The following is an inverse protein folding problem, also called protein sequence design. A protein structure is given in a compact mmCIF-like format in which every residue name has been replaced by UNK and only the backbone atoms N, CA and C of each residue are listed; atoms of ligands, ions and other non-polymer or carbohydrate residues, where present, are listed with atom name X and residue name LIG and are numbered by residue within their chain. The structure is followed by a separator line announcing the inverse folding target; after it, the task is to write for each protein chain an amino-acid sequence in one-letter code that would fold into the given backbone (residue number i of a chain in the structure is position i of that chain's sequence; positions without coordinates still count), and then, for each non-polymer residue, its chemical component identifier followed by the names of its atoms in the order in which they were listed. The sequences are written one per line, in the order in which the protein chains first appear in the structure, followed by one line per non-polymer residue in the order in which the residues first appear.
data_IF_430827118430
#
_entry.id   IF_430827118430
#
_cell.length_a   1.000
_cell.length_b   1.000
_cell.length_c   1.000
_cell.angle_alpha   90.00
_cell.angle_beta   90.00
_cell.angle_gamma   90.00
#
_symmetry.space_group_name_H-M   'P 1'
#
loop_
_entity.id
_entity.type
_entity.pdbx_description
1 polymer ?
#
# COMPACT_ATOMS: atom_id res chain seq x y z
N UNK A 1 -11.06 -39.43 -32.29
CA UNK A 1 -10.80 -38.80 -30.84
C UNK A 1 -9.74 -37.32 -31.70
N UNK A 2 -10.59 -36.42 -32.09
CA UNK A 2 -9.88 -35.26 -32.42
C UNK A 2 -9.24 -34.61 -30.86
N UNK A 3 -7.97 -34.11 -31.12
CA UNK A 3 -7.67 -33.26 -30.09
C UNK A 3 -8.20 -31.94 -30.33
N UNK A 4 -8.86 -31.57 -29.72
CA UNK A 4 -9.29 -30.38 -29.50
C UNK A 4 -8.19 -29.01 -29.27
N UNK A 5 -8.02 -27.81 -30.41
CA UNK A 5 -6.72 -27.39 -30.37
C UNK A 5 -6.78 -26.60 -29.27
N UNK A 6 -5.29 -27.08 -28.41
CA UNK A 6 -5.69 -26.09 -27.22
C UNK A 6 -5.41 -24.64 -26.54
N UNK A 7 -5.73 -24.00 -27.56
CA UNK A 7 -6.09 -22.38 -27.77
C UNK A 7 -7.55 -22.29 -27.63
N UNK A 8 -8.42 -23.74 -28.04
CA UNK A 8 -9.76 -23.52 -27.98
C UNK A 8 -10.33 -24.07 -26.54
N UNK A 9 -9.44 -24.64 -25.82
CA UNK A 9 -9.82 -25.26 -24.89
C UNK A 9 -9.76 -24.16 -23.62
N UNK A 10 -8.33 -23.03 -23.48
CA UNK A 10 -8.05 -22.04 -22.80
C UNK A 10 -9.34 -21.09 -22.75
N UNK A 11 -9.79 -21.08 -24.05
CA UNK A 11 -10.52 -19.42 -24.30
C UNK A 11 -11.97 -20.73 -23.63
N UNK A 12 -12.40 -21.33 -23.89
CA UNK A 12 -13.60 -21.81 -23.29
C UNK A 12 -13.39 -21.66 -21.75
N UNK A 13 -12.24 -22.44 -20.86
CA UNK A 13 -12.08 -22.12 -19.64
C UNK A 13 -12.03 -20.77 -18.90
N UNK A 14 -11.43 -19.52 -19.99
CA UNK A 14 -11.66 -18.33 -19.25
C UNK A 14 -12.97 -17.97 -19.21
N UNK A 15 -14.04 -18.03 -20.41
CA UNK A 15 -15.32 -17.90 -20.57
C UNK A 15 -16.26 -18.34 -19.56
N UNK A 16 -16.15 -19.85 -18.93
CA UNK A 16 -16.34 -20.48 -17.67
C UNK A 16 -16.22 -20.02 -16.66
N UNK A 17 -14.59 -19.24 -16.64
CA UNK A 17 -14.67 -18.37 -15.31
C UNK A 17 -15.18 -17.23 -15.36
N UNK A 18 -15.24 -16.26 -16.53
CA UNK A 18 -15.54 -15.27 -16.08
C UNK A 18 -17.27 -15.20 -15.80
N UNK A 19 -17.85 -16.18 -16.49
CA UNK A 19 -19.28 -16.86 -15.92
C UNK A 19 -19.56 -16.79 -14.61
N UNK A 20 -18.72 -17.51 -14.38
CA UNK A 20 -18.83 -17.95 -12.65
C UNK A 20 -18.36 -16.80 -11.74
N UNK A 21 -17.67 -15.44 -12.17
CA UNK A 21 -17.17 -14.59 -11.17
C UNK A 21 -18.17 -14.43 -10.07
N UNK A 22 -19.65 -14.08 -10.36
CA UNK A 22 -20.56 -13.95 -9.24
C UNK A 22 -20.13 -14.52 -7.85
N UNK A 23 -19.84 -15.86 -7.63
CA UNK A 23 -19.81 -16.42 -6.33
C UNK A 23 -18.15 -16.57 -6.28
N UNK A 24 -17.46 -16.25 -7.05
CA UNK A 24 -15.85 -16.54 -6.79
C UNK A 24 -15.29 -15.43 -6.11
N UNK A 25 -14.44 -16.34 -5.27
CA UNK A 25 -13.54 -15.35 -3.98
C UNK A 25 -12.80 -14.33 -4.64
N UNK A 26 -12.29 -13.18 -3.91
CA UNK A 26 -12.41 -12.06 -4.51
C UNK A 26 -10.69 -12.53 -4.69
N UNK A 27 -9.48 -13.18 -3.80
CA UNK A 27 -8.35 -13.73 -4.00
C UNK A 27 -8.42 -14.23 -5.14
N UNK A 28 -9.38 -15.09 -5.55
CA UNK A 28 -9.34 -15.99 -6.95
C UNK A 28 -9.35 -14.83 -8.35
N UNK A 29 -10.32 -14.11 -7.70
CA UNK A 29 -10.68 -13.07 -8.98
C UNK A 29 -9.48 -12.23 -8.73
N UNK A 30 -8.86 -11.42 -8.40
CA UNK A 30 -7.13 -11.25 -8.12
C UNK A 30 -6.57 -11.99 -9.19
N UNK A 31 -5.96 -13.12 -8.67
CA UNK A 31 -5.36 -14.08 -9.37
C UNK A 31 -5.64 -14.39 -10.81
N UNK A 32 -7.19 -14.46 -11.27
CA UNK A 32 -7.63 -14.21 -12.88
C UNK A 32 -7.17 -12.99 -13.61
N UNK A 33 -7.77 -11.54 -12.82
CA UNK A 33 -7.44 -10.53 -13.54
C UNK A 33 -5.66 -10.57 -13.83
N UNK A 34 -5.28 -10.93 -13.12
CA UNK A 34 -3.24 -10.60 -13.17
C UNK A 34 -2.95 -11.54 -14.24
N UNK A 35 -3.47 -12.77 -13.97
CA UNK A 35 -3.30 -13.81 -14.99
C UNK A 35 -3.55 -13.59 -16.62
N UNK A 36 -5.05 -13.14 -16.66
CA UNK A 36 -6.11 -12.88 -18.00
C UNK A 36 -4.95 -12.01 -18.67
N UNK A 37 -4.90 -10.31 -17.81
CA UNK A 37 -4.60 -9.24 -18.57
C UNK A 37 -3.01 -9.62 -19.29
N UNK A 38 -2.23 -10.45 -18.43
CA UNK A 38 -0.91 -10.64 -18.41
C UNK A 38 -0.60 -11.63 -19.91
N UNK A 39 -1.71 -12.51 -19.95
CA UNK A 39 -1.78 -13.63 -21.01
C UNK A 39 -2.59 -12.53 -22.41
N UNK A 40 -3.19 -11.84 -22.10
CA UNK A 40 -3.82 -11.11 -23.41
C UNK A 40 -2.27 -10.38 -23.72
N UNK A 41 -1.79 -9.69 -23.05
CA UNK A 41 -0.72 -8.76 -23.65
C UNK A 41 0.57 -9.38 -24.35
N UNK A 42 0.41 -11.05 -24.27
CA UNK A 42 1.37 -12.12 -25.14
C UNK A 42 0.86 -12.27 -26.62
N UNK A 43 -0.38 -12.51 -26.66
CA UNK A 43 -1.28 -12.56 -27.68
C UNK A 43 -2.13 -10.83 -27.98
N UNK A 44 -1.25 -10.06 -27.85
CA UNK A 44 -1.61 -8.43 -28.88
C UNK A 44 -2.67 -8.01 -28.49
N UNK A 45 -3.13 -8.61 -27.09
CA UNK A 45 -4.44 -8.32 -26.73
C UNK A 45 -5.77 -8.49 -27.14
N UNK A 46 -5.45 -9.52 -28.16
CA UNK A 46 -6.93 -9.97 -28.76
C UNK A 46 -8.14 -10.95 -27.75
N UNK A 47 -9.20 -10.72 -27.85
CA UNK A 47 -10.20 -10.84 -27.08
C UNK A 47 -11.55 -10.73 -27.63
N UNK A 48 -12.03 -11.32 -27.38
CA UNK A 48 -13.90 -11.08 -28.18
C UNK A 48 -14.61 -10.93 -27.26
N UNK A 49 -14.10 -9.42 -27.47
CA UNK A 49 -14.85 -8.63 -25.74
C UNK A 49 -16.10 -8.38 -26.24
N UNK A 50 -16.89 -8.63 -27.20
CA UNK A 50 -18.75 -8.49 -27.55
C UNK A 50 -19.10 -9.61 -26.62
N UNK A 51 -18.51 -11.11 -26.46
CA UNK A 51 -19.25 -12.11 -26.37
C UNK A 51 -19.50 -11.56 -24.06
N UNK A 52 -19.18 -10.68 -23.42
CA UNK A 52 -19.10 -10.38 -22.38
C UNK A 52 -20.14 -8.85 -22.08
N UNK A 53 -20.53 -8.69 -23.24
CA UNK A 53 -21.34 -7.70 -23.63
C UNK A 53 -22.71 -7.52 -22.12
N UNK A 54 -22.82 -8.74 -21.62
CA UNK A 54 -23.66 -8.35 -20.70
C UNK A 54 -23.18 -7.54 -19.11
N UNK A 55 -21.86 -7.52 -19.29
CA UNK A 55 -21.35 -6.73 -17.79
C UNK A 55 -22.10 -5.50 -17.72
N UNK A 56 -22.14 -4.68 -19.31
CA UNK A 56 -22.72 -3.00 -19.69
C UNK A 56 -24.38 -3.10 -19.38
N UNK A 57 -24.72 -4.12 -18.67
CA UNK A 57 -26.61 -4.36 -18.44
C UNK A 57 -27.03 -3.90 -16.86
N UNK A 58 -25.90 -4.25 -16.32
CA UNK A 58 -25.58 -4.45 -14.51
C UNK A 58 -24.72 -3.39 -14.18
N UNK A 59 -24.51 -2.88 -12.70
CA UNK A 59 -23.94 -2.07 -12.35
C UNK A 59 -22.93 -2.17 -12.69
N UNK A 60 -21.76 -1.13 -11.83
CA UNK A 60 -20.19 -1.29 -12.56
C UNK A 60 -19.97 -1.44 -11.16
N UNK A 61 -20.05 -1.95 -9.84
CA UNK A 61 -19.27 -2.90 -8.45
C UNK A 61 -19.84 -4.42 -9.06
N UNK A 62 -20.55 -4.48 -10.15
CA UNK A 62 -21.16 -5.89 -10.04
C UNK A 62 -19.48 -6.67 -10.49
N UNK A 63 -19.62 -8.25 -10.09
CA UNK A 63 -18.12 -8.50 -10.13
C UNK A 63 -17.93 -8.98 -11.64
N UNK A 64 -18.59 -8.65 -13.01
CA UNK A 64 -18.31 -8.95 -14.58
C UNK A 64 -17.67 -7.45 -14.68
N UNK A 65 -18.21 -6.76 -14.50
CA UNK A 65 -17.99 -5.37 -15.07
C UNK A 65 -16.79 -4.57 -13.98
N UNK A 66 -16.90 -4.80 -13.19
CA UNK A 66 -15.11 -5.08 -12.43
C UNK A 66 -14.40 -5.77 -12.75
N UNK A 67 -14.10 -7.03 -13.12
CA UNK A 67 -13.40 -7.95 -13.18
C UNK A 67 -13.08 -7.67 -15.42
N UNK A 68 -13.92 -6.62 -15.32
CA UNK A 68 -13.46 -6.29 -17.20
C UNK A 68 -12.66 -4.93 -16.84
N UNK A 69 -13.21 -3.91 -16.20
CA UNK A 69 -12.16 -2.82 -15.64
C UNK A 69 -11.18 -2.82 -15.42
N UNK A 70 -11.11 -3.81 -14.51
CA UNK A 70 -9.52 -4.36 -13.64
C UNK A 70 -8.66 -4.94 -14.89
N UNK A 71 -8.96 -5.17 -15.78
CA UNK A 71 -7.99 -6.51 -16.62
C UNK A 71 -7.46 -5.31 -17.74
N UNK A 72 -8.48 -4.52 -17.88
CA UNK A 72 -8.56 -2.80 -18.76
C UNK A 72 -7.11 -2.68 -18.34
N UNK A 73 -7.71 -1.87 -17.11
CA UNK A 73 -6.87 -1.31 -16.07
C UNK A 73 -4.79 -2.00 -16.20
N UNK A 74 -5.01 -3.35 -15.62
CA UNK A 74 -3.95 -3.99 -15.98
C UNK A 74 -3.18 -4.11 -17.45
N UNK A 75 -3.71 -4.21 -18.50
CA UNK A 75 -3.47 -4.44 -19.55
C UNK A 75 -2.71 -3.01 -20.06
N UNK A 76 -3.67 -1.92 -20.17
CA UNK A 76 -2.88 -0.67 -19.59
C UNK A 76 -1.64 -0.17 -19.45
N UNK A 77 -1.31 -0.82 -18.05
CA UNK A 77 0.29 -0.95 -17.36
C UNK A 77 1.08 -1.71 -18.41
N UNK A 78 0.71 -2.87 -18.94
CA UNK A 78 1.95 -3.56 -20.05
C UNK A 78 1.56 -2.70 -21.25
N UNK A 79 0.74 -1.74 -21.63
CA UNK A 79 0.83 -1.37 -23.04
C UNK A 79 0.75 0.58 -22.81
N UNK A 80 -0.36 1.31 -23.33
CA UNK A 80 -0.35 2.49 -22.97
C UNK A 80 -1.81 2.77 -23.67
N UNK A 81 -2.32 3.76 -23.10
CA UNK A 81 -3.97 4.02 -22.80
C UNK A 81 -4.71 4.03 -24.19
N UNK A 82 -4.05 4.70 -25.79
CA UNK A 82 -4.43 5.01 -27.05
C UNK A 82 -4.44 3.47 -26.99
N UNK A 83 -4.08 2.20 -27.27
CA UNK A 83 -3.88 0.81 -27.34
C UNK A 83 -5.29 -0.12 -26.75
N UNK A 84 -5.65 0.61 -25.48
CA UNK A 84 -6.54 -0.26 -24.56
C UNK A 84 -7.62 0.31 -25.46
N UNK A 85 -7.93 1.47 -25.37
CA UNK A 85 -9.01 2.23 -26.50
C UNK A 85 -9.32 1.30 -27.48
N UNK A 86 -8.04 0.83 -28.57
CA UNK A 86 -8.59 0.50 -30.02
C UNK A 86 -8.99 -1.14 -29.74
N UNK A 87 -8.35 -1.60 -28.89
CA UNK A 87 -8.69 -3.20 -28.99
C UNK A 87 -9.98 -3.59 -28.47
N UNK A 88 -10.45 -2.96 -27.64
CA UNK A 88 -12.15 -2.85 -27.20
C UNK A 88 -12.66 -1.99 -28.04
N UNK A 89 -14.33 -2.94 -28.21
CA UNK A 89 -15.48 -2.25 -28.82
C UNK A 89 -15.76 -0.97 -28.36
N UNK A 90 -16.23 0.09 -29.62
CA UNK A 90 -17.01 1.27 -28.85
C UNK A 90 -17.84 1.25 -27.35
N UNK A 91 -18.87 0.29 -27.10
CA UNK A 91 -19.76 0.16 -26.15
C UNK A 91 -19.01 -0.03 -24.71
N UNK A 92 -17.97 -0.54 -24.88
CA UNK A 92 -16.68 -0.67 -23.79
C UNK A 92 -16.42 0.44 -23.39
N UNK A 93 -16.58 1.48 -23.84
CA UNK A 93 -15.74 2.82 -23.19
C UNK A 93 -15.84 3.28 -21.94
N UNK A 94 -16.75 3.21 -21.39
CA UNK A 94 -17.03 3.48 -19.88
C UNK A 94 -16.87 2.49 -19.14
N UNK A 95 -15.86 1.01 -19.55
CA UNK A 95 -14.95 0.54 -18.46
C UNK A 95 -13.26 0.73 -18.82
N UNK A 96 -13.09 1.71 -19.72
CA UNK A 96 -11.27 1.85 -20.29
C UNK A 96 -10.92 2.52 -18.87
N UNK A 97 -9.67 2.29 -18.29
CA UNK A 97 -9.27 3.07 -17.38
C UNK A 97 -9.21 4.59 -17.83
N UNK A 98 -9.03 5.71 -16.95
CA UNK A 98 -8.62 7.13 -17.22
C UNK A 98 -7.28 7.07 -18.10
N UNK A 99 -7.12 8.21 -17.99
CA UNK A 99 -5.62 8.35 -18.76
C UNK A 99 -4.58 8.61 -17.88
N UNK A 100 -3.86 8.21 -17.38
CA UNK A 100 -2.92 8.03 -15.91
C UNK A 100 -1.87 9.62 -16.47
N UNK A 101 -2.60 10.56 -16.24
CA UNK A 101 -2.15 12.05 -16.26
C UNK A 101 -1.98 12.85 -14.57
N UNK A 102 -0.79 13.65 -14.30
CA UNK A 102 -0.65 14.09 -13.76
C UNK A 102 -1.67 15.14 -13.18
N UNK A 103 -2.46 15.45 -12.46
CA UNK A 103 -3.17 16.27 -11.67
C UNK A 103 -2.50 17.60 -10.77
N UNK A 104 -1.96 18.21 -11.30
CA UNK A 104 -1.65 19.84 -10.70
C UNK A 104 -2.50 20.76 -10.43
N UNK A 105 -2.79 21.27 -8.75
CA UNK A 105 -3.44 21.42 -8.20
C UNK A 105 -3.16 23.32 -8.58
N UNK A 106 -2.11 23.88 -8.82
CA UNK A 106 -1.83 25.15 -9.08
C UNK A 106 -1.49 25.21 -10.65
N UNK A 107 -2.21 24.93 -11.23
CA UNK A 107 -2.06 25.53 -12.74
C UNK A 107 -2.35 27.21 -12.75
N UNK A 108 -1.54 27.66 -13.64
CA UNK A 108 -2.23 28.88 -13.76
C UNK A 108 -3.57 29.78 -13.97
N UNK A 109 -4.31 28.36 -14.53
CA UNK A 109 -5.89 28.72 -14.93
C UNK A 109 -6.94 28.61 -13.55
N UNK A 110 -6.48 27.53 -12.83
CA UNK A 110 -6.96 27.19 -11.63
C UNK A 110 -6.73 27.34 -10.42
N UNK A 111 -5.09 27.17 -10.11
CA UNK A 111 -4.06 27.87 -8.95
C UNK A 111 -4.62 29.04 -8.53
N UNK A 112 -4.83 30.32 -9.42
CA UNK A 112 -4.18 31.68 -9.30
C UNK A 112 -5.60 31.98 -7.95
N UNK A 113 -6.62 31.55 -7.55
CA UNK A 113 -7.54 31.87 -6.22
C UNK A 113 -7.46 30.87 -5.44
N UNK A 114 -6.36 29.88 -5.21
CA UNK A 114 -5.95 29.00 -4.13
C UNK A 114 -5.13 29.68 -3.17
N UNK A 115 -5.47 29.24 -1.70
CA UNK A 115 -4.30 29.24 -0.81
C UNK A 115 -2.90 28.62 -1.18
N UNK A 116 -2.24 28.95 -1.11
CA UNK A 116 -0.83 28.60 -1.14
C UNK A 116 -0.06 28.83 -2.54
N UNK A 117 -0.94 29.29 -3.60
CA UNK A 117 -0.51 29.11 -5.14
C UNK A 117 0.86 30.26 -5.10
N UNK A 118 1.02 31.27 -4.79
CA UNK A 118 2.18 32.02 -5.09
C UNK A 118 3.50 31.79 -4.40
N UNK A 119 3.22 30.78 -3.16
CA UNK A 119 4.04 29.92 -2.58
C UNK A 119 4.65 28.72 -3.62
N UNK A 120 3.61 28.47 -4.13
CA UNK A 120 3.97 26.86 -4.97
C UNK A 120 4.80 27.36 -6.22
N UNK A 121 4.76 28.94 -6.54
CA UNK A 121 5.99 29.51 -7.67
C UNK A 121 6.60 29.73 -7.18
N UNK A 122 7.28 30.17 -5.79
CA UNK A 122 8.55 30.37 -5.17
C UNK A 122 8.83 29.25 -5.14
N UNK A 123 8.08 28.11 -4.72
CA UNK A 123 9.00 26.98 -4.14
C UNK A 123 9.25 26.26 -5.88
N UNK A 124 8.52 26.69 -6.63
CA UNK A 124 8.86 25.64 -8.00
C UNK A 124 10.46 26.43 -8.68
N UNK A 125 10.22 27.77 -8.49
CA UNK A 125 11.71 28.92 -8.87
C UNK A 125 12.88 28.27 -7.96
N UNK A 126 12.35 28.34 -6.69
CA UNK A 126 13.61 27.64 -5.78
C UNK A 126 14.20 26.29 -6.21
N UNK A 127 13.36 25.01 -6.78
CA UNK A 127 13.78 23.65 -7.08
C UNK A 127 14.24 23.89 -8.75
N UNK A 128 13.74 24.97 -9.37
CA UNK A 128 14.28 25.18 -10.91
C UNK A 128 15.61 25.99 -10.41
N UNK A 129 16.30 26.70 -9.92
CA UNK A 129 16.82 27.36 -9.60
C UNK A 129 17.93 26.55 -8.66
N UNK A 130 17.75 25.40 -8.22
CA UNK A 130 18.46 24.11 -7.81
C UNK A 130 18.79 24.58 -6.11
N UNK A 131 18.30 25.34 -5.26
CA UNK A 131 18.18 25.62 -4.36
C UNK A 131 18.14 24.96 -3.15
N UNK A 132 19.26 25.19 -2.40
CA UNK A 132 19.26 24.19 -1.01
C UNK A 132 18.27 23.83 -0.35
N UNK A 133 18.12 22.47 0.19
CA UNK A 133 16.98 21.93 1.59
C UNK A 133 16.48 23.11 2.60
N UNK A 134 17.73 23.50 3.52
CA UNK A 134 17.32 24.49 3.88
C UNK A 134 16.80 25.77 3.34
N UNK A 135 17.11 26.14 2.75
CA UNK A 135 16.61 27.73 1.42
C UNK A 135 14.84 26.95 1.41
N UNK A 136 14.43 25.96 0.68
CA UNK A 136 13.39 26.09 0.23
C UNK A 136 12.82 25.94 1.90
N UNK A 137 13.29 24.95 3.30
CA UNK A 137 12.21 25.19 4.37
C UNK A 137 12.06 26.54 4.82
N UNK A 138 13.23 27.17 4.74
CA UNK A 138 12.94 28.94 5.28
C UNK A 138 11.64 29.20 4.15
N UNK A 139 11.52 29.20 2.96
CA UNK A 139 10.66 29.32 2.59
C UNK A 139 9.17 28.80 2.69
N UNK A 140 9.44 27.62 3.32
CA UNK A 140 7.83 26.94 3.50
C UNK A 140 7.71 27.37 5.41
N UNK A 141 8.19 27.93 5.65
CA UNK A 141 8.23 28.44 7.39
C UNK A 141 6.92 30.01 6.87
N UNK A 142 7.63 30.41 5.94
CA UNK A 142 6.37 31.52 5.64
C UNK A 142 5.21 31.04 4.98
N UNK A 143 4.72 29.70 4.66
CA UNK A 143 3.60 29.48 4.88
C UNK A 143 2.37 29.76 5.46
N UNK A 144 1.62 30.68 5.66
CA UNK A 144 0.61 30.56 7.13
C UNK A 144 -0.45 29.45 6.98
N UNK A 145 -0.19 28.97 8.09
CA UNK A 145 -1.60 28.51 8.54
C UNK A 145 -3.07 28.47 8.00
N UNK A 146 -3.86 27.54 7.53
CA UNK A 146 -5.09 28.03 6.88
C UNK A 146 -6.02 28.89 8.00
N UNK A 147 -5.84 28.36 9.40
CA UNK A 147 -7.03 28.28 9.99
C UNK A 147 -6.37 29.17 11.86
N UNK A 148 -5.21 29.99 11.51
CA UNK A 148 -4.35 30.77 12.67
C UNK A 148 -5.08 32.09 12.68
N UNK A 149 -6.14 32.58 13.91
CA UNK A 149 -7.03 33.83 13.77
C UNK A 149 -5.42 34.37 14.69
N UNK A 150 -4.96 35.71 14.86
CA UNK A 150 -3.59 36.20 15.18
C UNK A 150 -3.12 36.32 16.71
N UNK A 151 -3.98 34.94 17.88
CA UNK A 151 -4.33 34.80 18.89
C UNK A 151 -3.46 34.29 20.11
N UNK A 152 -3.68 33.30 18.81
CA UNK A 152 -3.17 32.04 19.67
C UNK A 152 -1.27 31.79 19.18
N UNK A 153 -1.11 31.83 20.44
CA UNK A 153 0.72 31.38 21.08
C UNK A 153 0.69 30.37 21.30
N UNK A 154 0.47 29.21 20.47
CA UNK A 154 0.67 27.59 20.65
C UNK A 154 1.11 26.49 19.81
N UNK A 155 2.44 26.31 19.87
CA UNK A 155 3.03 25.26 19.52
C UNK A 155 2.92 25.29 17.67
N UNK A 156 4.23 24.92 17.18
CA UNK A 156 4.33 24.48 15.95
C UNK A 156 3.07 23.82 15.05
N UNK A 157 2.12 24.24 15.32
CA UNK A 157 0.54 23.04 14.94
C UNK A 157 1.40 22.63 13.21
N UNK A 158 0.70 21.02 12.93
CA UNK A 158 0.42 20.42 11.42
C UNK A 158 -0.14 21.23 10.69
N UNK A 159 1.03 22.03 9.34
CA UNK A 159 0.80 23.12 8.57
C UNK A 159 0.17 22.15 7.34
N UNK A 160 -1.20 21.63 7.33
CA UNK A 160 -1.36 20.67 5.88
C UNK A 160 -0.99 21.21 4.46
N UNK A 161 -1.37 22.78 4.84
CA UNK A 161 -0.50 23.63 3.33
C UNK A 161 0.50 23.77 2.45
N UNK A 162 1.46 23.60 4.01
CA UNK A 162 2.99 23.65 3.77
C UNK A 162 3.49 22.10 2.79
N UNK A 163 2.62 20.73 3.14
CA UNK A 163 2.94 19.70 2.27
C UNK A 163 2.03 20.10 0.85
N UNK A 164 1.21 20.28 1.32
CA UNK A 164 0.42 20.19 -0.06
C UNK A 164 0.94 21.10 -1.53
N UNK A 165 1.76 22.20 -0.61
CA UNK A 165 2.68 23.16 -1.79
C UNK A 165 3.54 22.48 -2.06
N UNK A 166 4.59 22.38 -1.13
CA UNK A 166 5.61 21.60 -1.40
C UNK A 166 5.68 20.22 -2.12
N UNK A 167 5.08 19.65 -2.13
CA UNK A 167 4.74 18.07 -2.57
C UNK A 167 4.30 17.91 -4.04
N UNK A 168 2.73 19.06 -4.27
CA UNK A 168 2.14 18.95 -5.42
C UNK A 168 3.49 19.39 -6.66
N UNK A 169 3.87 20.27 -5.86
CA UNK A 169 5.00 21.03 -6.85
C UNK A 169 5.98 20.37 -7.39
N UNK A 170 6.92 19.52 -5.99
CA UNK A 170 7.79 18.83 -6.68
C UNK A 170 7.89 17.73 -7.63
N UNK A 171 6.42 17.02 -7.15
CA UNK A 171 5.66 15.87 -7.80
C UNK A 171 5.44 16.35 -9.50
N UNK A 172 4.91 17.46 -9.33
CA UNK A 172 4.56 18.11 -10.69
C UNK A 172 5.97 18.20 -11.85
N UNK A 173 7.05 18.72 -11.08
CA UNK A 173 8.21 19.02 -11.67
C UNK A 173 9.10 17.58 -11.85
N UNK A 174 8.63 16.29 -11.60
CA UNK A 174 9.21 15.37 -11.24
C UNK A 174 7.86 14.21 -12.44
N UNK A 175 7.12 14.25 -13.03
CA UNK A 175 6.02 14.15 -13.56
C UNK A 175 6.24 13.24 -14.61
N UNK A 176 7.59 13.62 -15.11
CA UNK A 176 7.76 12.70 -16.50
C UNK A 176 7.50 10.86 -16.67
N UNK A 177 8.24 10.74 -15.40
CA UNK A 177 8.61 9.15 -14.84
C UNK A 177 9.25 8.43 -13.98
N UNK A 178 8.31 7.41 -13.05
CA UNK A 178 9.12 7.24 -12.36
C UNK A 178 10.39 7.79 -11.37
N UNK A 179 11.80 7.03 -12.48
CA UNK A 179 12.88 7.74 -11.79
C UNK A 179 12.87 8.93 -10.96
N UNK A 180 12.28 9.87 -12.26
CA UNK A 180 12.10 11.59 -11.88
C UNK A 180 11.46 11.46 -10.39
N UNK A 181 10.71 11.03 -10.34
CA UNK A 181 9.70 10.87 -9.44
C UNK A 181 10.58 10.12 -7.85
N UNK A 182 11.41 9.41 -7.90
CA UNK A 182 12.10 8.76 -7.09
C UNK A 182 13.76 9.64 -7.02
N UNK A 183 14.28 10.36 -8.00
CA UNK A 183 15.16 10.90 -7.56
C UNK A 183 14.52 12.39 -7.29
N UNK A 184 13.93 13.31 -7.54
CA UNK A 184 13.25 13.97 -6.47
C UNK A 184 12.75 14.03 -4.82
N UNK A 185 12.28 12.46 -4.67
CA UNK A 185 11.83 12.15 -3.42
C UNK A 185 13.05 11.93 -2.50
N UNK A 186 14.40 11.08 -3.33
CA UNK A 186 15.94 11.19 -2.68
C UNK A 186 16.59 12.43 -2.30
N UNK A 187 16.37 13.77 -3.65
CA UNK A 187 16.94 14.60 -3.42
C UNK A 187 16.65 15.88 -2.17
N UNK A 188 15.44 15.96 -1.88
CA UNK A 188 14.68 16.78 -1.06
C UNK A 188 14.13 15.74 0.33
N UNK A 189 14.74 14.87 0.36
CA UNK A 189 14.32 13.33 1.04
C UNK A 189 14.12 14.36 2.81
N UNK A 190 14.93 15.60 3.30
CA UNK A 190 15.21 16.15 4.61
C UNK A 190 14.07 17.04 4.72
N UNK A 191 13.82 17.40 3.53
CA UNK A 191 12.43 18.45 3.59
C UNK A 191 11.16 17.80 3.90
N UNK A 192 11.21 16.37 3.12
CA UNK A 192 9.47 15.09 3.31
C UNK A 192 9.68 14.98 4.58
N UNK A 193 10.80 14.71 5.47
CA UNK A 193 11.38 14.06 6.50
C UNK A 193 10.76 15.03 7.62
N UNK A 194 10.98 16.37 7.87
CA UNK A 194 10.74 17.74 8.46
C UNK A 194 9.14 17.91 8.34
N UNK A 195 8.38 17.50 6.97
CA UNK A 195 6.94 18.04 6.77
C UNK A 195 6.17 16.52 7.45
N UNK A 196 6.90 15.25 8.00
CA UNK A 196 6.41 14.20 7.89
C UNK A 196 6.56 13.58 9.03
N UNK A 197 7.45 14.53 10.71
CA UNK A 197 7.56 14.23 11.49
C UNK A 197 5.98 13.92 12.21
N UNK A 198 5.02 14.47 12.52
CA UNK A 198 3.84 13.84 13.01
C UNK A 198 3.24 12.97 11.99
N UNK A 199 2.32 12.09 12.66
CA UNK A 199 1.80 11.04 12.09
C UNK A 199 0.22 11.58 10.78
N UNK A 200 0.19 13.06 11.00
CA UNK A 200 -0.72 13.47 10.84
C UNK A 200 -0.86 14.34 9.33
N UNK A 201 1.17 14.64 9.22
CA UNK A 201 1.82 14.88 7.94
C UNK A 201 2.16 13.77 7.13
N UNK A 202 2.62 12.65 7.70
CA UNK A 202 2.30 11.35 7.10
C UNK A 202 1.20 10.89 6.14
N UNK A 203 -0.18 11.30 6.63
CA UNK A 203 -1.59 10.83 6.36
C UNK A 203 -1.50 11.89 5.12
N UNK A 204 -0.84 13.33 5.62
CA UNK A 204 -0.97 14.03 4.34
C UNK A 204 -0.60 14.11 3.58
N UNK A 205 0.72 13.98 3.50
CA UNK A 205 1.72 13.18 2.27
C UNK A 205 0.40 12.56 1.31
N UNK A 206 0.40 11.21 1.97
CA UNK A 206 -0.33 10.17 1.50
C UNK A 206 -1.44 10.46 0.64
N UNK A 207 -3.13 11.72 1.00
CA UNK A 207 -3.67 11.96 0.41
C UNK A 207 -3.26 12.77 -0.55
N UNK A 208 -1.99 14.18 -0.15
CA UNK A 208 -1.54 14.57 -1.50
C UNK A 208 -0.99 13.85 -3.05
N UNK A 209 -0.23 12.26 -2.10
CA UNK A 209 0.04 11.74 -3.75
C UNK A 209 -1.39 11.19 -4.35
N UNK A 210 -2.20 10.55 -3.81
CA UNK A 210 -3.51 10.28 -4.20
C UNK A 210 -4.27 11.37 -5.15
N UNK A 211 -3.92 12.60 -4.60
CA UNK A 211 -4.82 13.41 -5.33
C UNK A 211 -4.12 13.86 -6.89
N UNK A 212 -3.12 13.66 -6.56
CA UNK A 212 -2.11 14.26 -7.85
C UNK A 212 -2.04 13.12 -8.80
N UNK A 213 -2.06 12.00 -8.48
CA UNK A 213 -1.81 10.62 -9.26
C UNK A 213 -3.24 9.70 -9.09
N UNK A 214 -4.28 10.15 -8.24
CA UNK A 214 -5.57 9.28 -9.00
C UNK A 214 -6.21 8.66 -9.80
N UNK A 215 -5.84 9.14 -11.36
CA UNK A 215 -5.45 8.47 -12.66
C UNK A 215 -4.77 7.31 -12.99
N UNK A 216 -3.44 7.69 -12.05
CA UNK A 216 -2.22 6.73 -12.29
C UNK A 216 -2.22 5.37 -11.18
N UNK A 217 -3.09 4.71 -10.79
CA UNK A 217 -2.66 3.82 -9.44
C UNK A 217 -0.87 3.17 -9.39
N UNK A 218 -0.97 2.94 -10.77
CA UNK A 218 0.58 2.34 -10.69
C UNK A 218 1.84 2.94 -10.27
N UNK A 219 1.83 4.49 -10.15
CA UNK A 219 2.31 5.54 -9.64
C UNK A 219 1.95 5.93 -8.75
N UNK A 220 0.98 5.90 -7.88
CA UNK A 220 0.79 5.85 -6.42
C UNK A 220 1.51 5.14 -5.32
N UNK A 221 1.49 2.84 -6.19
CA UNK A 221 1.65 2.22 -5.94
C UNK A 221 3.56 2.36 -5.45
N UNK A 222 3.85 2.85 -6.56
CA UNK A 222 5.39 3.03 -6.16
C UNK A 222 6.17 3.86 -5.59
N UNK A 223 5.29 4.73 -5.63
CA UNK A 223 5.73 6.21 -4.24
C UNK A 223 5.13 5.57 -3.37
N UNK A 224 4.04 4.99 -2.82
CA UNK A 224 4.15 4.69 -1.42
C UNK A 224 5.16 4.01 -1.16
N UNK A 225 5.35 2.79 -1.89
CA UNK A 225 6.36 1.85 -2.01
C UNK A 225 7.76 2.63 -1.59
N UNK A 226 8.38 3.54 -2.25
CA UNK A 226 9.58 4.33 -1.80
C UNK A 226 9.17 5.27 -0.74
N UNK A 227 8.28 5.81 -0.30
CA UNK A 227 8.07 6.47 0.77
C UNK A 227 8.33 5.97 1.99
N UNK A 228 7.98 4.08 1.88
CA UNK A 228 8.30 3.55 3.21
C UNK A 228 9.50 3.27 3.25
N UNK A 229 10.16 2.69 1.76
CA UNK A 229 11.71 2.46 2.06
C UNK A 229 12.58 3.24 2.65
N UNK A 230 12.05 4.77 1.53
CA UNK A 230 13.14 5.75 2.56
C UNK A 230 12.49 6.62 4.18
N UNK A 231 11.58 5.63 4.70
CA UNK A 231 10.55 5.83 5.99
C UNK A 231 10.19 7.61 5.75
N UNK A 232 10.09 7.75 4.82
CA UNK A 232 9.09 9.45 5.22
C UNK A 232 8.12 9.17 5.63
N UNK A 233 7.34 7.58 5.37
CA UNK A 233 6.16 7.44 5.80
C UNK A 233 6.35 5.81 6.25
N UNK A 234 5.34 5.65 7.53
CA UNK A 234 5.89 4.13 7.85
C UNK A 234 4.22 3.36 7.44
N UNK A 235 4.68 1.73 7.61
CA UNK A 235 3.28 1.09 7.67
C UNK A 235 1.86 1.51 8.03
N UNK A 236 2.18 1.95 9.34
CA UNK A 236 0.74 2.18 9.99
C UNK A 236 0.11 3.21 9.29
N UNK A 237 0.73 4.14 9.30
CA UNK A 237 0.12 5.73 7.75
C UNK A 237 -0.44 4.76 6.90
N UNK A 238 0.24 4.41 6.31
CA UNK A 238 -0.32 3.27 4.65
C UNK A 238 -1.64 2.70 5.25
N UNK A 239 -1.29 1.99 6.24
CA UNK A 239 -2.95 0.97 6.24
C UNK A 239 -3.59 2.17 6.73
N UNK A 240 -3.26 2.86 7.85
CA UNK A 240 -4.66 4.10 8.23
C UNK A 240 -4.91 4.77 6.87
N UNK A 241 -4.18 5.06 5.69
CA UNK A 241 -5.00 5.60 4.80
C UNK A 241 -5.82 5.38 4.08
N UNK A 242 -5.56 3.82 3.62
CA UNK A 242 -6.21 2.84 2.64
C UNK A 242 -7.72 3.19 3.21
N UNK A 243 -7.70 2.94 4.39
CA UNK A 243 -9.17 2.81 5.24
C UNK A 243 -9.74 4.17 5.64
N UNK A 244 -8.81 5.11 5.25
CA UNK A 244 -9.88 5.82 5.18
C UNK A 244 -10.95 6.64 4.36
N UNK A 245 -11.63 7.47 4.71
CA UNK A 245 -12.85 8.04 4.53
C UNK A 245 -12.47 8.46 3.17
N UNK A 246 -11.58 9.01 3.03
CA UNK A 246 -10.73 9.98 1.31
C UNK A 246 -10.67 8.63 0.52
N UNK A 247 -10.58 7.51 0.70
CA UNK A 247 -10.62 6.35 -0.15
C UNK A 247 -11.33 5.40 0.02
N UNK A 248 -12.52 5.91 0.45
CA UNK A 248 -13.69 4.72 0.41
C UNK A 248 -14.16 4.64 -1.09
N UNK A 249 -14.44 5.24 -1.76
CA UNK A 249 -14.95 5.25 -3.17
C UNK A 249 -13.84 4.60 -3.63
N UNK A 250 -12.09 4.09 -3.29
CA UNK A 250 -11.69 3.05 -4.43
C UNK A 250 -11.21 2.28 -3.84
N UNK A 251 -11.88 2.20 -2.32
CA UNK A 251 -11.48 0.85 -1.43
C UNK A 251 -11.61 -0.66 -1.83
N UNK A 252 -12.75 -1.03 -2.83
CA UNK A 252 -13.15 -2.41 -3.68
C UNK A 252 -12.32 -2.50 -5.18
N UNK A 253 -11.34 -1.37 -5.38
CA UNK A 253 -10.70 -1.85 -6.20
C UNK A 253 -9.09 -2.29 -6.28
N UNK A 254 -8.85 -3.54 -6.93
CA UNK A 254 -7.43 -4.00 -7.02
C UNK A 254 -6.26 -3.30 -6.41
N UNK A 255 -5.86 -2.47 -6.85
CA UNK A 255 -4.73 -1.09 -6.68
C UNK A 255 -4.40 -0.88 -5.05
N UNK A 256 -5.54 -1.04 -3.99
CA UNK A 256 -5.61 -0.80 -3.06
C UNK A 256 -4.95 -1.78 -2.18
N UNK A 257 -5.81 -3.34 -2.22
CA UNK A 257 -5.12 -4.07 -1.54
C UNK A 257 -3.54 -4.38 -2.41
N UNK A 258 -2.93 -4.38 -3.26
CA UNK A 258 -1.66 -4.28 -3.88
C UNK A 258 -0.65 -3.60 -3.22
N UNK A 259 -1.00 -2.06 -2.83
CA UNK A 259 -0.29 -1.16 -1.90
C UNK A 259 -0.65 -1.99 -0.76
N UNK A 260 -1.40 -2.20 0.28
CA UNK A 260 -1.45 -3.02 1.11
C UNK A 260 -0.90 -4.24 1.84
N UNK A 261 -0.88 -5.12 0.96
CA UNK A 261 -0.30 -6.28 0.71
C UNK A 261 1.27 -6.09 0.33
N UNK A 262 1.64 -4.94 -0.19
CA UNK A 262 3.20 -4.73 -0.75
C UNK A 262 3.56 -4.15 0.76
N UNK A 263 2.68 -3.26 1.08
CA UNK A 263 3.20 -2.85 2.51
C UNK A 263 3.54 -3.84 3.82
N UNK A 264 2.85 -4.75 4.15
CA UNK A 264 3.15 -6.07 4.80
C UNK A 264 4.38 -6.94 4.37
N UNK A 265 4.11 -6.91 3.32
CA UNK A 265 5.23 -7.86 2.58
C UNK A 265 6.42 -7.40 3.10
N UNK A 266 6.84 -6.08 2.89
CA UNK A 266 7.96 -4.91 3.24
C UNK A 266 7.66 -4.67 4.80
N UNK A 267 7.09 -4.87 5.84
CA UNK A 267 7.43 -5.39 6.80
C UNK A 267 7.88 -6.70 7.46
N UNK A 268 7.08 -8.00 7.06
CA UNK A 268 8.22 -9.11 7.11
C UNK A 268 8.94 -9.24 6.67
N UNK A 269 9.53 -8.70 5.65
CA UNK A 269 10.94 -8.81 5.38
C UNK A 269 11.75 -7.96 6.01
N UNK A 270 11.40 -6.96 6.92
CA UNK A 270 12.36 -5.77 8.06
C UNK A 270 12.66 -6.70 8.85
N UNK A 271 11.48 -7.38 9.53
CA UNK A 271 11.95 -8.48 10.91
C UNK A 271 12.56 -9.26 10.23
N UNK A 272 12.07 -10.19 9.05
CA UNK A 272 12.98 -11.40 8.70
C UNK A 272 14.69 -11.05 8.26
N UNK A 273 14.59 -9.60 8.50
CA UNK A 273 15.98 -9.29 8.00
C UNK A 273 16.86 -9.61 8.98
N UNK A 274 16.34 -8.85 10.13
CA UNK A 274 16.83 -8.08 11.07
C UNK A 274 16.67 -9.47 12.01
N UNK A 275 16.21 -10.25 12.17
CA UNK A 275 16.45 -11.85 12.90
C UNK A 275 17.70 -12.10 12.71
N UNK A 276 17.47 -12.37 10.86
CA UNK A 276 18.87 -13.19 10.51
C UNK A 276 19.91 -12.92 10.69
N UNK A 277 20.13 -11.24 11.33
CA UNK A 277 21.05 -10.67 11.30
C UNK A 277 21.50 -10.87 12.30
N UNK A 278 20.59 -10.82 13.87
CA UNK A 278 20.78 -11.32 14.74
C UNK A 278 20.84 -12.95 14.94
N UNK A 279 20.92 -13.63 14.31
CA UNK A 279 21.13 -14.90 14.69
C UNK A 279 22.69 -15.31 13.88
N UNK A 280 22.87 -14.89 12.48
CA UNK A 280 24.53 -14.58 12.32
C UNK A 280 25.05 -13.66 13.45
N UNK A 281 24.65 -13.26 14.12
CA UNK A 281 25.68 -12.48 15.29
C UNK A 281 25.78 -13.56 16.22
N UNK A 282 24.75 -13.93 16.60
CA UNK A 282 24.90 -15.41 17.77
C UNK A 282 26.07 -16.57 17.51
N UNK A 283 25.89 -16.90 15.97
CA UNK A 283 26.51 -17.93 15.68
C UNK A 283 28.02 -17.38 15.31
N UNK A 284 28.16 -16.02 15.35
CA UNK A 284 29.71 -15.87 15.11
C UNK A 284 30.39 -15.75 16.48
N UNK A 285 29.35 -15.36 17.80
CA UNK A 285 29.78 -15.23 19.31
C UNK A 285 30.30 -16.94 19.61
N UNK A 286 29.32 -17.48 18.86
CA UNK A 286 29.56 -19.27 19.18
C UNK A 286 30.74 -19.65 18.74
N UNK A 287 30.91 -19.45 17.64
CA UNK A 287 32.31 -19.94 16.78
C UNK A 287 33.55 -19.59 17.36
N UNK A 288 33.67 -17.84 17.69
CA UNK A 288 34.45 -17.68 18.80
C UNK A 288 34.89 -18.28 19.73
N UNK A 289 33.20 -18.27 20.65
CA UNK A 289 33.61 -19.04 22.23
C UNK A 289 34.07 -20.39 22.07
N UNK A 290 33.56 -21.28 20.69
CA UNK A 290 34.21 -22.55 20.78
C UNK A 290 36.23 -22.47 20.46
N UNK A 291 36.32 -21.74 19.56
CA UNK A 291 37.86 -21.51 19.04
C UNK A 291 38.90 -21.31 20.17
N UNK A 292 38.17 -20.42 21.03
CA UNK A 292 39.03 -20.11 22.57
C UNK A 292 39.03 -21.17 23.34
N UNK A 293 37.80 -21.95 23.29
CA UNK A 293 37.68 -23.01 24.12
C UNK A 293 38.95 -24.99 22.99
N UNK A 294 39.01 -24.32 22.55
CA UNK A 294 39.93 -25.43 21.67
C UNK A 294 41.57 -24.71 21.28
N UNK A 295 41.77 -23.44 21.90
CA UNK A 295 42.97 -22.91 21.35
C UNK A 295 43.79 -22.68 22.57
N UNK A 296 43.39 -22.97 23.60
CA UNK A 296 44.45 -22.96 25.52
C UNK A 296 45.32 -22.42 25.26
N UNK A 297 45.54 -21.57 26.37
CA UNK A 297 46.71 -20.54 26.75
C UNK A 297 47.50 -19.69 25.59
N UNK A 298 47.00 -19.06 24.72
CA UNK A 298 48.28 -18.00 24.92
C UNK A 298 47.50 -16.19 25.54
N UNK A 299 48.06 -16.02 26.11
CA UNK A 299 47.78 -14.83 27.15
C UNK A 299 47.43 -13.44 26.24
N UNK A 300 48.39 -13.38 25.10
CA UNK A 300 47.99 -12.29 24.72
C UNK A 300 46.53 -12.06 23.05
N UNK A 301 46.72 -13.66 22.83
CA UNK A 301 45.37 -13.83 22.05
C UNK A 301 44.26 -13.79 22.61
N UNK A 302 44.27 -14.18 24.21
CA UNK A 302 42.86 -13.92 24.85
C UNK A 302 42.45 -12.43 24.97
N UNK A 303 43.08 -11.71 25.11
CA UNK A 303 43.00 -10.25 25.13
C UNK A 303 41.91 -9.84 24.21
N UNK A 304 42.44 -9.87 22.87
CA UNK A 304 42.28 -9.47 21.74
C UNK A 304 41.01 -10.19 21.74
N UNK A 305 40.79 -11.35 22.02
CA UNK A 305 39.11 -11.87 21.71
C UNK A 305 38.62 -11.68 22.93
N UNK A 306 38.88 -11.51 23.98
CA UNK A 306 38.02 -10.84 25.19
C UNK A 306 37.29 -9.28 24.15
N UNK A 307 37.96 -8.10 24.22
CA UNK A 307 37.38 -7.01 23.66
C UNK A 307 36.58 -7.59 22.11
N UNK A 308 36.83 -8.24 21.40
CA UNK A 308 36.11 -8.81 19.98
C UNK A 308 34.89 -9.23 20.49
N UNK A 309 35.17 -10.43 21.76
CA UNK A 309 33.46 -11.12 22.26
C UNK A 309 32.66 -10.29 22.87
N UNK A 310 33.22 -8.75 23.54
CA UNK A 310 32.39 -7.96 24.34
C UNK A 310 31.43 -7.06 23.22
N UNK A 311 32.19 -6.99 21.87
CA UNK A 311 31.61 -5.99 20.94
C UNK A 311 30.61 -6.54 20.22
N UNK A 312 30.68 -8.11 20.03
CA UNK A 312 30.04 -9.08 19.17
C UNK A 312 28.54 -8.83 20.53
N UNK A 313 28.47 -9.45 21.55
CA UNK A 313 27.69 -9.24 22.75
C UNK A 313 27.21 -7.88 22.70
N UNK A 314 27.73 -7.18 22.98
CA UNK A 314 26.80 -5.28 22.54
C UNK A 314 26.51 -5.66 21.76
N UNK A 315 26.84 -5.69 20.05
CA UNK A 315 26.37 -5.74 18.97
C UNK A 315 24.46 -7.27 18.86
N UNK A 316 25.04 -7.53 19.61
CA UNK A 316 23.67 -8.74 19.46
C UNK A 316 22.39 -8.20 20.71
N UNK A 317 23.09 -7.72 21.62
CA UNK A 317 22.13 -6.79 22.51
C UNK A 317 21.04 -5.89 21.76
N UNK A 318 22.35 -4.84 20.86
CA UNK A 318 21.30 -3.70 19.88
C UNK A 318 20.57 -4.19 18.88
N UNK A 319 20.98 -5.96 18.46
CA UNK A 319 20.25 -6.25 17.76
C UNK A 319 19.16 -7.11 18.31
N UNK A 320 18.77 -7.25 18.98
CA UNK A 320 17.72 -7.84 20.26
C UNK A 320 16.76 -6.85 19.93
N UNK A 321 17.24 -5.93 20.53
CA UNK A 321 16.13 -4.86 20.83
C UNK A 321 15.51 -4.05 19.45
N UNK A 322 16.32 -4.30 18.40
CA UNK A 322 15.92 -3.84 17.23
C UNK A 322 14.89 -4.93 16.57
N UNK A 323 14.90 -6.23 16.61
CA UNK A 323 14.18 -7.14 16.41
C UNK A 323 13.12 -6.94 17.35
N UNK A 324 12.93 -6.86 18.62
CA UNK A 324 11.89 -6.85 19.14
C UNK A 324 10.72 -5.51 18.69
N UNK A 325 11.57 -4.53 18.79
CA UNK A 325 10.96 -2.67 18.26
C UNK A 325 10.71 -3.10 16.64
N UNK A 326 11.07 -3.99 15.60
CA UNK A 326 10.23 -4.52 14.26
C UNK A 326 8.97 -5.31 14.52
N UNK A 327 9.24 -6.37 15.42
CA UNK A 327 8.33 -7.36 15.96
C UNK A 327 6.83 -6.58 16.43
N UNK A 328 7.14 -5.26 17.42
CA UNK A 328 6.38 -4.93 17.69
C UNK A 328 5.44 -4.01 16.58
N UNK A 329 6.29 -3.72 15.71
CA UNK A 329 5.52 -2.27 14.64
C UNK A 329 5.05 -3.73 14.00
N UNK A 330 5.48 -4.88 13.22
CA UNK A 330 4.73 -5.71 12.41
C UNK A 330 3.67 -6.07 13.30
N UNK A 331 3.42 -6.48 14.50
CA UNK A 331 2.38 -6.61 15.30
C UNK A 331 1.35 -5.87 15.25
N UNK A 332 1.81 -4.60 15.49
CA UNK A 332 1.01 -2.95 15.16
C UNK A 332 0.18 -2.88 14.22
N UNK A 333 0.72 -3.05 13.58
CA UNK A 333 0.20 -3.14 11.60
C UNK A 333 -0.60 -3.89 11.38
N UNK A 334 -0.38 -5.14 11.99
CA UNK A 334 -1.46 -6.27 11.59
C UNK A 334 -2.98 -6.01 12.76
N UNK A 335 -2.77 -5.33 13.96
CA UNK A 335 -3.89 -4.67 15.17
C UNK A 335 -4.34 -3.51 14.23
N UNK A 336 -3.71 -2.78 14.01
CA UNK A 336 -4.74 -1.62 13.55
C UNK A 336 -5.31 -1.85 11.75
N UNK A 337 -4.73 -2.52 11.11
CA UNK A 337 -5.16 -3.51 9.86
C UNK A 337 -6.71 -4.08 10.60
N UNK A 338 -6.52 -5.15 11.28
CA UNK A 338 -7.62 -5.63 12.09
C UNK A 338 -8.67 -4.89 12.66
N UNK A 339 -8.44 -4.06 13.20
CA UNK A 339 -9.29 -2.66 14.11
C UNK A 339 -10.05 -2.29 12.75
N UNK A 340 -9.54 -2.12 11.77
CA UNK A 340 -10.26 -1.06 10.57
C UNK A 340 -11.12 -1.97 9.77
N UNK A 341 -10.93 -3.11 9.64
CA UNK A 341 -11.90 -4.01 9.13
C UNK A 341 -12.86 -4.35 10.31
N UNK A 342 -12.70 -5.02 11.35
CA UNK A 342 -13.72 -4.83 12.35
C UNK A 342 -14.89 -3.39 12.37
N UNK A 343 -14.40 -2.54 12.15
CA UNK A 343 -14.77 -0.99 12.50
C UNK A 343 -15.74 -0.89 11.21
N UNK A 344 -15.26 -1.03 10.20
CA UNK A 344 -16.44 -0.81 8.93
C UNK A 344 -17.23 -2.01 8.91
N UNK A 345 -16.49 -2.92 8.93
CA UNK A 345 -18.10 -4.29 8.88
C UNK A 345 -18.57 -4.23 9.77
N UNK A 346 -18.17 -3.84 10.38
CA UNK A 346 -19.62 -3.72 11.80
C UNK A 346 -20.31 -2.56 11.56
N UNK A 347 -19.87 -1.17 11.11
CA UNK A 347 -20.55 -0.10 10.79
C UNK A 347 -21.76 -0.87 9.48
N UNK A 348 -21.27 -1.03 9.01
CA UNK A 348 -22.18 -2.08 7.71
C UNK A 348 -23.10 -2.76 8.31
N UNK A 349 -22.80 -3.90 9.29
CA UNK A 349 -23.62 -4.91 9.57
C UNK A 349 -24.45 -3.69 11.08
N UNK A 350 -24.24 -3.16 11.39
CA UNK A 350 -25.39 -2.42 12.18
C UNK A 350 -26.15 -1.30 11.25
N UNK A 351 -25.80 -0.45 10.22
CA UNK A 351 -26.44 0.21 9.00
C UNK A 351 -27.34 -0.96 8.36
N UNK A 352 -27.17 -2.05 7.87
CA UNK A 352 -28.01 -2.84 7.41
C UNK A 352 -29.13 -3.32 8.33
N UNK A 353 -29.02 -3.88 9.34
CA UNK A 353 -29.41 -4.16 10.75
C UNK A 353 -30.82 -2.88 10.72
N UNK A 354 -30.16 -1.92 11.05
CA UNK A 354 -31.17 -0.63 11.40
C UNK A 354 -32.01 -0.07 10.17
N UNK A 355 -31.55 -0.33 8.74
CA UNK A 355 -32.07 -0.16 7.74
C UNK A 355 -32.80 -1.03 7.22
N UNK A 356 -32.63 -2.27 7.58
CA UNK A 356 -33.31 -3.68 7.48
C UNK A 356 -33.25 -4.10 6.45
N UNK A 357 -31.80 -3.87 5.78
CA UNK A 357 -31.39 -3.58 4.25
C UNK A 357 -30.48 -4.93 4.33
N UNK A 358 -30.53 -5.73 3.18
CA UNK A 358 -29.50 -6.81 2.99
C UNK A 358 -28.17 -6.70 3.50
N UNK A 359 -27.23 -7.57 4.34
CA UNK A 359 -26.04 -7.89 4.76
C UNK A 359 -24.94 -7.67 3.62
N UNK A 360 -25.84 -8.92 2.08
CA UNK A 360 -25.18 -9.15 1.22
C UNK A 360 -24.54 -8.59 0.04
N UNK A 361 -24.15 -7.32 0.24
CA UNK A 361 -24.00 -6.14 -0.59
C UNK A 361 -22.61 -6.92 -1.38
N UNK A 362 -22.75 -6.07 -2.58
CA UNK A 362 -21.19 -6.44 -3.73
C UNK A 362 -20.00 -5.41 -2.85
N UNK A 363 -20.45 -4.71 -1.82
CA UNK A 363 -18.75 -4.03 -1.16
C UNK A 363 -18.97 -4.89 0.34
N UNK A 364 -20.16 -5.63 0.56
CA UNK A 364 -19.58 -5.93 2.07
C UNK A 364 -19.10 -7.53 1.41
N UNK A 365 -19.48 -8.13 0.15
CA UNK A 365 -18.38 -9.26 -0.21
C UNK A 365 -16.94 -9.10 -0.50
N UNK A 366 -16.79 -7.61 -0.84
CA UNK A 366 -15.62 -7.69 -0.92
C UNK A 366 -14.65 -7.27 0.23
N UNK A 367 -15.26 -6.61 1.03
CA UNK A 367 -14.62 -6.64 2.48
C UNK A 367 -14.33 -7.44 3.62
N UNK A 368 -15.02 -8.40 3.26
CA UNK A 368 -15.16 -9.66 4.16
C UNK A 368 -14.40 -10.64 3.32
N UNK A 369 -14.04 -10.67 1.80
CA UNK A 369 -13.34 -11.78 1.56
C UNK A 369 -11.75 -10.91 1.75
N UNK A 370 -11.41 -9.58 1.31
CA UNK A 370 -10.38 -9.16 1.91
C UNK A 370 -9.74 -9.18 3.29
N UNK A 371 -10.57 -9.04 4.30
CA UNK A 371 -10.43 -9.85 5.45
C UNK A 371 -9.71 -11.23 5.64
N UNK A 372 -10.67 -11.88 5.30
CA UNK A 372 -10.26 -13.51 4.68
C UNK A 372 -9.01 -13.39 3.90
N UNK A 373 -8.82 -12.76 3.06
CA UNK A 373 -7.09 -12.91 2.15
C UNK A 373 -6.03 -12.27 3.12
N UNK A 374 -5.64 -11.55 4.12
CA UNK A 374 -5.28 -11.07 4.89
C UNK A 374 -4.91 -11.96 5.94
N UNK A 375 -5.38 -13.01 6.47
CA UNK A 375 -5.20 -14.21 7.35
C UNK A 375 -4.87 -15.72 6.25
N UNK A 376 -5.24 -15.30 4.73
CA UNK A 376 -4.63 -16.45 3.76
C UNK A 376 -3.61 -16.46 3.44
N UNK A 377 -2.90 -15.07 3.46
CA UNK A 377 -1.96 -14.08 2.62
C UNK A 377 -0.39 -14.79 3.49
N UNK A 378 -0.87 -14.71 4.66
CA UNK A 378 0.22 -14.01 5.46
C UNK A 378 -0.02 -15.03 7.13
N UNK A 379 -0.72 -16.06 7.30
CA UNK A 379 -1.03 -17.09 8.05
C UNK A 379 0.63 -17.27 9.06
N UNK A 380 1.21 -17.69 8.16
CA UNK A 380 2.29 -18.07 9.65
C UNK A 380 2.89 -16.87 10.47
N UNK A 381 3.08 -15.32 10.03
CA UNK A 381 2.94 -14.45 11.00
C UNK A 381 2.20 -14.42 11.67
N UNK A 382 0.82 -14.35 11.38
CA UNK A 382 -0.40 -14.27 11.99
C UNK A 382 -0.82 -14.79 13.12
N UNK A 383 -0.27 -16.20 13.17
CA UNK A 383 -0.15 -17.28 14.18
C UNK A 383 0.38 -16.81 15.09
N UNK A 384 1.92 -16.16 15.22
CA UNK A 384 2.66 -15.41 16.40
C UNK A 384 1.92 -14.65 17.11
N UNK A 385 0.82 -14.16 16.67
CA UNK A 385 -0.21 -13.46 17.67
C UNK A 385 -1.68 -13.72 18.02
N UNK A 386 -1.76 -14.69 17.59
CA UNK A 386 -3.19 -15.75 18.01
C UNK A 386 -3.73 -15.14 19.15
N UNK A 387 -2.93 -15.23 20.58
CA UNK A 387 -3.26 -14.75 21.84
C UNK A 387 -3.26 -13.63 22.05
N UNK A 388 -3.22 -12.87 21.23
CA UNK A 388 -3.24 -11.40 21.11
C UNK A 388 -4.64 -11.09 20.68
N UNK A 389 -4.97 -11.40 19.15
CA UNK A 389 -6.31 -11.34 18.31
C UNK A 389 -7.13 -12.10 19.39
N UNK A 390 -7.08 -13.50 19.73
CA UNK A 390 -8.42 -13.70 20.38
C UNK A 390 -8.66 -12.94 21.80
N UNK A 391 -7.98 -12.63 22.68
CA UNK A 391 -8.02 -11.67 23.80
C UNK A 391 -8.65 -10.56 23.80
N UNK A 392 -7.75 -9.90 22.54
CA UNK A 392 -8.38 -8.13 21.95
C UNK A 392 -9.11 -8.34 21.01
N UNK A 393 -9.25 -8.14 19.80
CA UNK A 393 -9.45 -8.22 18.33
C UNK A 393 -11.09 -9.13 18.49
N UNK A 394 -11.07 -10.27 18.21
CA UNK A 394 -11.99 -11.08 17.90
C UNK A 394 -12.29 -12.34 18.73
N UNK A 395 -13.26 -11.02 19.93
CA UNK A 395 -13.67 -11.97 21.37
C UNK A 395 -15.05 -12.54 20.65
N UNK A 396 -15.92 -12.75 21.67
CA UNK A 396 -17.33 -13.80 21.48
C UNK A 396 -17.83 -12.75 21.59
N UNK A 397 -17.44 -11.45 21.72
CA UNK A 397 -18.65 -10.20 21.44
C UNK A 397 -19.00 -9.85 20.07
N UNK A 398 -18.04 -10.13 19.30
CA UNK A 398 -18.11 -9.99 18.04
C UNK A 398 -18.85 -10.39 16.51
N UNK A 399 -19.46 -9.89 16.13
CA UNK A 399 -20.36 -9.83 15.04
C UNK A 399 -19.97 -11.38 14.47
N UNK A 400 -21.19 -12.70 14.52
CA UNK A 400 -20.54 -13.61 14.18
C UNK A 400 -20.16 -13.77 12.73
N UNK A 401 -20.96 -12.88 11.76
CA UNK A 401 -19.74 -12.89 10.68
C UNK A 401 -18.34 -12.85 10.19
N UNK A 402 -18.53 -11.42 10.61
CA UNK A 402 -16.69 -11.16 11.06
C UNK A 402 -15.32 -12.62 11.60
N UNK A 403 -16.17 -12.88 13.10
CA UNK A 403 -15.70 -13.63 13.79
C UNK A 403 -16.07 -15.18 12.76
N UNK A 404 -16.49 -15.37 12.13
CA UNK A 404 -16.41 -16.79 11.18
C UNK A 404 -15.23 -16.79 10.79
N UNK A 405 -14.79 -15.76 9.66
CA UNK A 405 -13.88 -15.85 9.41
C UNK A 405 -11.96 -15.68 9.84
N UNK A 406 -12.44 -15.39 11.26
CA UNK A 406 -11.08 -15.51 12.33
C UNK A 406 -11.02 -17.45 12.46
N UNK A 407 -12.65 -17.77 12.69
CA UNK A 407 -12.60 -19.06 12.76
C UNK A 407 -11.98 -20.23 11.85
N UNK A 408 -12.50 -19.77 11.04
CA UNK A 408 -11.43 -20.60 9.05
C UNK A 408 -10.41 -20.38 9.18
N UNK A 409 -9.85 -19.11 9.79
CA UNK A 409 -8.50 -19.20 9.90
C UNK A 409 -7.87 -20.30 11.32
N UNK A 410 -8.32 -20.69 12.38
CA UNK A 410 -8.25 -21.41 12.98
C UNK A 410 -8.08 -22.58 12.82
N UNK A 411 -9.13 -22.79 11.97
CA UNK A 411 -9.49 -24.24 11.41
C UNK A 411 -8.26 -24.62 10.07
N UNK A 412 -7.89 -23.95 9.88
CA UNK A 412 -6.29 -23.88 8.91
C UNK A 412 -5.06 -24.83 9.75
N UNK A 413 -4.95 -24.52 11.08
CA UNK A 413 -4.64 -25.39 11.83
C UNK A 413 -4.76 -26.40 12.33
N UNK A 414 -5.92 -26.81 12.40
CA UNK A 414 -6.60 -28.45 12.81
C UNK A 414 -6.20 -29.31 11.53
#
# INVERSE_FOLDING_TARGET
MYALNPVCQLAQATEMLYMRLDTMNTSCIDKLINWFAHHLSNFQFRWSWDDWADCLSVDREMPKPKFVKEVLEKSMRLSYHQRIVDIVPATFSTLIPAEPLFIYKYTEETGSLLPGYPMAITVQNAIKNKATNEEILIILKEVCHPNQDDDDDEAESFNPLKIDVFLQTLLHMAAKSCSHSFSALGKFHEILKALTESDEGKLHILKVVYDVWKNHPQMIAVLVDKMIRTQIVDCAAVANWLFSQDMAHEFTRLYIWEILHSTIRKMNKHVQKIQKELEEAKDKLEKQQHKKRDSGDDEDMERGSEDEEAQLEEQIERLQEKVESAQSEQKNLFLVIFQRFIMLLTEHLVRCETGSVDVSTHWYKNCIDRLQQIFLMHHQTIQQYMGTLENLLFTAELDPHILAVYQQFCALQL
#
